data_IF_509757816318
#
_entry.id   IF_509757816318
#
_cell.length_a   1.000
_cell.length_b   1.000
_cell.length_c   1.000
_cell.angle_alpha   90.00
_cell.angle_beta   90.00
_cell.angle_gamma   90.00
#
_symmetry.space_group_name_H-M   'P 1'
#
loop_
_entity.id
_entity.type
_entity.pdbx_description
1 polymer ?
#
# COMPACT_ATOMS: atom_id res chain seq x y z
N UNK A 1 2.79 -0.62 0.48
CA UNK A 1 2.83 -2.11 0.10
C UNK A 1 1.79 -1.43 -1.37
N UNK A 2 2.53 -2.40 -2.21
CA UNK A 2 2.25 -2.83 -3.78
C UNK A 2 1.03 -3.51 -4.15
N UNK A 3 -0.12 -3.80 -4.73
CA UNK A 3 -0.49 -4.48 -5.54
C UNK A 3 -0.60 -4.40 -6.71
N UNK A 4 -0.47 -5.39 -8.18
CA UNK A 4 -0.83 -5.58 -9.25
C UNK A 4 -1.53 -6.13 -9.66
N UNK A 5 -2.48 -5.88 -10.29
CA UNK A 5 -3.14 -6.40 -11.01
C UNK A 5 -3.23 -6.89 -12.99
N UNK A 6 -2.98 -7.89 -13.36
CA UNK A 6 -3.03 -7.73 -14.90
C UNK A 6 -4.23 -8.71 -15.32
N UNK A 7 -4.90 -7.96 -16.38
CA UNK A 7 -6.38 -8.41 -17.16
C UNK A 7 -6.21 -8.01 -18.17
N UNK A 8 -6.61 -8.30 -19.20
CA UNK A 8 -6.68 -8.11 -21.01
C UNK A 8 -7.65 -7.52 -21.11
N UNK A 9 -8.58 -7.69 -20.24
CA UNK A 9 -9.89 -6.99 -20.58
C UNK A 9 -10.22 -5.87 -19.70
N UNK A 10 -9.99 -4.87 -19.92
CA UNK A 10 -9.70 -3.36 -19.47
C UNK A 10 -10.95 -3.07 -18.54
N UNK A 11 -12.22 -3.32 -18.38
CA UNK A 11 -13.57 -3.10 -17.47
C UNK A 11 -13.48 -4.16 -16.94
N UNK A 12 -12.95 -5.49 -16.54
CA UNK A 12 -12.68 -6.32 -15.63
C UNK A 12 -11.46 -5.77 -14.61
N UNK A 13 -10.38 -5.45 -15.26
CA UNK A 13 -8.98 -4.77 -14.92
C UNK A 13 -9.50 -3.42 -13.89
N UNK A 14 -10.48 -2.35 -14.97
CA UNK A 14 -10.51 -1.19 -13.92
C UNK A 14 -11.57 -1.32 -12.85
N UNK A 15 -12.26 -2.66 -13.03
CA UNK A 15 -13.57 -2.51 -12.04
C UNK A 15 -12.70 -3.29 -10.61
N UNK A 16 -11.78 -4.07 -10.96
CA UNK A 16 -10.68 -4.74 -9.80
C UNK A 16 -9.71 -3.50 -9.07
N UNK A 17 -9.36 -2.55 -10.08
CA UNK A 17 -8.89 -1.77 -9.30
C UNK A 17 -9.43 -0.76 -8.32
N UNK A 18 -10.83 -0.59 -8.83
CA UNK A 18 -12.03 -0.06 -8.04
C UNK A 18 -12.01 -0.62 -6.42
N UNK A 19 -12.14 -2.05 -7.01
CA UNK A 19 -12.39 -2.52 -5.84
C UNK A 19 -11.71 -2.76 -4.58
N UNK A 20 -9.53 -2.50 -5.22
CA UNK A 20 -8.85 -3.07 -4.63
C UNK A 20 -8.65 -1.34 -3.39
N UNK A 21 -9.14 -0.78 -4.27
CA UNK A 21 -8.72 0.98 -3.88
C UNK A 21 -9.26 1.12 -2.89
N UNK A 22 -10.88 0.79 -2.59
CA UNK A 22 -11.90 0.73 -1.75
C UNK A 22 -11.55 0.29 -0.43
N UNK A 23 -10.95 -1.26 -0.80
CA UNK A 23 -10.65 -2.16 0.14
C UNK A 23 -9.39 -2.23 1.31
N UNK A 24 -8.63 -1.75 0.43
CA UNK A 24 -7.07 -1.39 0.69
C UNK A 24 -6.77 -0.39 1.50
N UNK A 25 -5.80 -0.38 2.71
CA UNK A 25 -5.81 0.66 3.52
C UNK A 25 -4.89 1.66 2.78
N UNK A 26 -5.00 2.92 3.20
CA UNK A 26 -4.56 4.00 2.28
C UNK A 26 -3.02 4.52 2.11
N UNK A 27 -2.47 4.78 1.21
CA UNK A 27 -1.73 4.38 0.70
C UNK A 27 -0.94 2.90 0.29
N UNK A 28 -1.61 2.22 -0.22
CA UNK A 28 -1.32 0.69 -0.99
C UNK A 28 -1.64 1.39 -2.70
N UNK A 29 0.07 1.36 -3.34
CA UNK A 29 -0.19 1.55 -4.15
C UNK A 29 -1.14 -0.21 -4.98
N UNK A 30 -1.54 0.41 -6.20
CA UNK A 30 -2.66 -0.27 -6.98
C UNK A 30 -2.34 -0.14 -8.19
N UNK A 31 -1.74 -0.99 -9.37
CA UNK A 31 -1.23 -0.66 -10.72
C UNK A 31 -2.25 -1.54 -11.15
N UNK A 32 -2.67 -1.54 -12.63
CA UNK A 32 -3.05 -2.29 -13.63
C UNK A 32 -2.15 -2.78 -14.67
N UNK A 33 -2.24 -3.26 -15.52
CA UNK A 33 -1.70 -3.90 -16.87
C UNK A 33 -2.72 -4.47 -17.59
N UNK A 34 -2.59 -4.46 -18.70
CA UNK A 34 -3.65 -5.08 -19.71
C UNK A 34 -2.76 -6.03 -20.51
N UNK A 35 -1.19 -6.23 -20.35
CA UNK A 35 -0.56 -7.33 -20.92
C UNK A 35 0.15 -7.71 -20.07
N UNK A 36 0.52 -8.76 -19.89
CA UNK A 36 1.48 -10.04 -19.48
C UNK A 36 2.33 -9.83 -19.11
N UNK A 37 3.49 -9.45 -21.11
CA UNK A 37 4.42 -9.17 -20.99
C UNK A 37 4.98 -7.88 -20.52
N UNK A 38 4.13 -6.68 -20.38
CA UNK A 38 4.49 -5.84 -20.16
C UNK A 38 4.73 -5.94 -18.29
N UNK A 39 3.89 -6.22 -17.40
CA UNK A 39 4.15 -6.73 -16.36
C UNK A 39 5.01 -7.62 -16.16
N UNK A 40 5.59 -8.69 -16.80
CA UNK A 40 7.18 -9.79 -17.04
C UNK A 40 7.83 -8.40 -17.22
N UNK A 41 8.47 -7.73 -17.89
CA UNK A 41 9.12 -6.74 -17.87
C UNK A 41 9.23 -5.84 -17.29
N UNK A 42 8.53 -5.39 -16.53
CA UNK A 42 8.38 -4.77 -15.30
C UNK A 42 8.95 -5.12 -14.03
N UNK A 43 8.73 -6.74 -14.07
CA UNK A 43 9.08 -7.38 -13.13
C UNK A 43 10.55 -7.69 -12.85
N UNK A 44 10.95 -7.88 -14.08
CA UNK A 44 12.55 -8.09 -14.73
C UNK A 44 13.34 -6.59 -14.78
N UNK A 45 12.71 -6.12 -14.92
CA UNK A 45 13.19 -4.39 -14.25
C UNK A 45 13.53 -3.79 -13.05
N UNK A 46 12.36 -4.70 -11.92
CA UNK A 46 12.13 -4.36 -11.07
C UNK A 46 11.54 -3.05 -10.55
N UNK A 47 10.86 -2.35 -11.66
CA UNK A 47 10.33 -1.10 -11.34
C UNK A 47 8.61 -1.40 -10.70
N UNK A 48 8.30 -2.74 -10.11
CA UNK A 48 7.16 -3.67 -9.43
C UNK A 48 7.88 -4.22 -9.25
N UNK A 49 7.92 -4.14 -7.82
CA UNK A 49 7.39 -5.19 -6.25
C UNK A 49 6.48 -5.62 -5.47
N UNK A 50 5.62 -6.41 -6.08
CA UNK A 50 4.38 -6.37 -6.07
C UNK A 50 4.18 -7.18 -4.26
N UNK A 51 3.64 -7.02 -3.43
CA UNK A 51 3.43 -8.17 -1.60
C UNK A 51 2.01 -8.62 -2.68
N UNK A 52 1.23 -8.55 -3.48
CA UNK A 52 -0.14 -8.96 -4.21
C UNK A 52 -0.08 -8.98 -5.40
N UNK A 53 -0.55 -9.89 -6.09
CA UNK A 53 -0.97 -9.66 -7.28
C UNK A 53 -2.28 -10.25 -7.78
N UNK A 54 -3.43 -9.94 -8.21
CA UNK A 54 -4.62 -10.25 -8.99
C UNK A 54 -3.97 -10.26 -10.15
N UNK A 55 -4.50 -11.58 -10.72
CA UNK A 55 -4.06 -12.38 -12.28
C UNK A 55 -4.90 -13.04 -12.70
N UNK A 56 -5.20 -12.84 -13.56
CA UNK A 56 -6.53 -13.17 -14.92
C UNK A 56 -5.17 -14.64 -15.30
N UNK A 57 -6.18 -15.41 -15.35
CA UNK A 57 -5.15 -16.92 -15.78
C UNK A 57 -5.38 -16.99 -17.71
N UNK A 58 -6.64 -16.24 -18.05
CA UNK A 58 -6.41 -16.72 -19.94
C UNK A 58 -5.63 -14.99 -20.31
N UNK A 59 -4.85 -14.90 -20.31
CA UNK A 59 -4.54 -13.81 -21.42
C UNK A 59 -3.75 -14.28 -22.56
N UNK A 60 -3.76 -13.15 -23.41
CA UNK A 60 -2.80 -13.48 -24.98
C UNK A 60 -1.84 -13.56 -24.79
N UNK A 61 -1.34 -14.07 -25.57
CA UNK A 61 0.36 -14.42 -25.47
C UNK A 61 1.04 -15.06 -24.23
N UNK A 62 1.01 -14.55 -23.03
CA UNK A 62 1.39 -15.22 -22.54
C UNK A 62 0.42 -15.02 -20.90
N UNK A 63 -0.58 -16.71 -20.45
CA UNK A 63 -1.29 -16.75 -19.73
C UNK A 63 -0.71 -16.00 -18.32
N UNK A 64 -1.43 -15.64 -17.42
CA UNK A 64 -0.78 -15.94 -15.76
C UNK A 64 -0.75 -16.68 -14.99
N UNK A 65 -0.44 -17.89 -15.85
CA UNK A 65 0.05 -19.23 -14.96
C UNK A 65 1.69 -19.36 -15.59
N UNK A 66 2.04 -19.14 -16.67
CA UNK A 66 3.05 -18.87 -17.41
C UNK A 66 3.70 -17.90 -16.97
N UNK A 67 2.82 -16.59 -16.85
CA UNK A 67 3.81 -15.48 -16.15
C UNK A 67 4.07 -15.65 -14.65
N UNK A 68 3.54 -16.26 -13.87
CA UNK A 68 3.64 -16.72 -12.26
C UNK A 68 5.51 -17.58 -12.89
N UNK A 69 5.01 -18.69 -13.06
CA UNK A 69 6.25 -19.62 -13.44
C UNK A 69 7.50 -18.65 -14.25
N UNK A 70 7.47 -18.10 -15.17
CA UNK A 70 8.82 -17.45 -15.79
C UNK A 70 9.29 -16.57 -14.22
N UNK A 71 8.31 -15.95 -13.36
CA UNK A 71 8.95 -15.47 -12.48
C UNK A 71 8.78 -15.47 -11.41
N UNK A 72 8.58 -16.39 -11.11
CA UNK A 72 8.94 -17.45 -9.94
C UNK A 72 10.02 -17.20 -8.80
N UNK A 73 11.21 -16.40 -9.32
CA UNK A 73 12.01 -16.26 -8.57
C UNK A 73 12.20 -14.71 -7.79
N UNK A 74 11.32 -13.87 -8.86
CA UNK A 74 10.79 -12.41 -8.53
C UNK A 74 9.56 -12.44 -7.56
N UNK A 75 8.59 -13.65 -7.74
CA UNK A 75 7.54 -13.68 -7.10
C UNK A 75 7.55 -14.47 -5.61
N UNK A 76 8.50 -14.83 -5.07
CA UNK A 76 8.62 -15.44 -3.87
C UNK A 76 7.99 -15.20 -2.55
N UNK A 77 7.98 -13.34 -2.64
CA UNK A 77 7.41 -13.11 -1.83
C UNK A 77 6.18 -12.61 -1.89
N UNK A 78 5.53 -12.41 -2.92
CA UNK A 78 4.26 -11.88 -3.78
C UNK A 78 3.10 -13.17 -3.61
N UNK A 79 1.86 -13.05 -2.80
CA UNK A 79 0.71 -12.98 -2.75
C UNK A 79 0.35 -13.45 -3.87
N UNK A 80 -0.98 -14.55 -4.02
CA UNK A 80 -1.34 -14.44 -5.77
C UNK A 80 -2.84 -14.74 -5.75
N UNK A 81 -3.59 -14.03 -6.08
CA UNK A 81 -5.01 -14.18 -6.37
C UNK A 81 -5.27 -14.45 -7.69
N UNK A 82 -5.66 -15.41 -8.46
CA UNK A 82 -6.20 -15.75 -9.65
C UNK A 82 -7.53 -15.38 -9.56
N UNK A 83 -8.34 -14.64 -10.52
CA UNK A 83 -9.65 -13.77 -11.13
C UNK A 83 -9.69 -13.95 -12.69
N UNK A 84 -10.44 -15.65 -12.43
CA UNK A 84 -10.85 -15.84 -13.91
C UNK A 84 -12.37 -16.32 -14.13
N UNK A 85 -12.32 -16.51 -15.19
CA UNK A 85 -13.98 -16.56 -15.61
C UNK A 85 -13.61 -18.51 -16.06
N UNK A 86 -13.21 -19.12 -15.71
CA UNK A 86 -12.06 -20.71 -15.79
C UNK A 86 -12.04 -21.25 -14.46
N UNK A 87 -13.24 -21.64 -14.08
CA UNK A 87 -13.11 -22.77 -12.99
C UNK A 87 -11.95 -23.84 -13.15
N UNK A 88 -12.32 -24.40 -14.68
CA UNK A 88 -11.74 -25.67 -14.71
C UNK A 88 -9.84 -25.91 -14.77
N UNK A 89 -9.56 -24.24 -14.77
CA UNK A 89 -8.41 -24.27 -14.73
C UNK A 89 -7.33 -23.63 -13.48
N UNK A 90 -8.50 -24.02 -12.17
CA UNK A 90 -7.91 -23.98 -11.00
C UNK A 90 -6.95 -24.85 -10.30
N UNK A 91 -7.04 -26.12 -10.51
CA UNK A 91 -6.53 -27.34 -10.28
C UNK A 91 -4.97 -27.08 -10.74
N UNK A 92 -4.85 -26.43 -12.20
CA UNK A 92 -3.40 -26.14 -12.49
C UNK A 92 -3.00 -25.08 -12.01
N UNK A 93 -3.32 -24.06 -11.40
CA UNK A 93 -3.23 -22.87 -10.74
C UNK A 93 -2.11 -22.98 -9.48
N UNK A 94 -3.19 -24.23 -8.88
CA UNK A 94 -2.51 -24.14 -7.51
C UNK A 94 -1.41 -24.24 -6.87
N UNK A 95 -0.65 -23.72 -6.18
CA UNK A 95 0.62 -23.46 -6.15
C UNK A 95 1.57 -22.36 -5.11
N UNK A 96 2.64 -22.77 -4.50
CA UNK A 96 3.46 -21.95 -3.71
C UNK A 96 2.72 -20.08 -4.14
N UNK A 97 2.48 -19.45 -2.86
CA UNK A 97 1.76 -18.17 -2.35
C UNK A 97 0.62 -17.83 -3.44
N UNK A 98 0.01 -18.65 -3.70
CA UNK A 98 -1.63 -19.07 -4.43
C UNK A 98 -2.49 -18.70 -3.25
N UNK A 99 -2.96 -17.74 -2.92
CA UNK A 99 -3.81 -17.45 -1.45
C UNK A 99 -5.42 -17.72 -1.88
N UNK A 100 -5.93 -17.31 -3.10
CA UNK A 100 -7.64 -17.84 -3.51
C UNK A 100 -7.32 -17.72 -4.66
N UNK A 101 -8.54 -18.40 -5.02
CA UNK A 101 -9.38 -18.09 -6.17
C UNK A 101 -10.49 -17.46 -6.40
N UNK A 102 -10.40 -16.42 -7.66
CA UNK A 102 -11.80 -15.52 -7.33
C UNK A 102 -12.45 -15.95 -8.80
N UNK A 103 -13.84 -15.90 -9.30
CA UNK A 103 -14.58 -16.02 -10.38
C UNK A 103 -15.05 -15.00 -10.91
N UNK A 104 -14.61 -14.28 -11.95
CA UNK A 104 -15.42 -13.08 -12.92
C UNK A 104 -16.57 -13.28 -12.59
N UNK A 105 -17.82 -13.11 -11.88
CA UNK A 105 -18.90 -12.99 -12.34
C UNK A 105 -19.73 -11.80 -12.51
N UNK A 106 -18.57 -10.67 -12.27
CA UNK A 106 -19.40 -9.49 -11.99
C UNK A 106 -19.93 -8.67 -10.82
N UNK A 107 -20.33 -9.86 -9.85
CA UNK A 107 -19.88 -9.28 -8.61
C UNK A 107 -18.76 -9.42 -7.82
N UNK A 108 -18.02 -8.61 -7.17
CA UNK A 108 -17.17 -8.70 -6.54
C UNK A 108 -16.70 -8.67 -5.13
N UNK A 109 -17.71 -9.22 -4.63
CA UNK A 109 -18.07 -9.74 -3.16
C UNK A 109 -17.08 -10.56 -2.64
N UNK A 110 -16.91 -11.86 -3.36
CA UNK A 110 -15.68 -12.43 -3.01
C UNK A 110 -14.26 -11.96 -2.81
N UNK A 111 -13.78 -11.56 -3.95
CA UNK A 111 -12.63 -10.61 -4.03
C UNK A 111 -12.33 -10.14 -3.06
N UNK A 112 -13.43 -8.92 -2.52
CA UNK A 112 -13.68 -8.06 -1.39
C UNK A 112 -13.65 -8.52 0.07
N UNK A 113 -14.01 -9.81 -0.01
CA UNK A 113 -13.85 -10.96 1.35
C UNK A 113 -12.78 -11.17 1.70
N UNK A 114 -11.50 -11.44 0.40
CA UNK A 114 -10.51 -12.24 0.09
C UNK A 114 -9.20 -10.96 0.46
N UNK A 115 -9.39 -9.82 -0.15
CA UNK A 115 -8.85 -8.51 -0.06
C UNK A 115 -8.70 -8.52 1.42
N UNK A 116 -10.00 -8.09 1.69
CA UNK A 116 -10.06 -7.81 3.59
C UNK A 116 -8.97 -8.78 4.43
N UNK A 117 -9.24 -10.46 4.06
CA UNK A 117 -9.03 -11.22 5.01
C UNK A 117 -6.99 -11.05 4.83
N UNK A 118 -6.96 -10.81 3.31
CA UNK A 118 -5.01 -10.51 3.21
C UNK A 118 -4.80 -9.18 3.93
N UNK A 119 -5.40 -8.19 3.76
CA UNK A 119 -4.93 -7.04 4.63
C UNK A 119 -4.93 -7.49 6.06
N UNK A 120 -5.75 -8.20 6.38
CA UNK A 120 -5.69 -8.57 7.87
C UNK A 120 -4.46 -9.03 8.84
N UNK A 121 -3.96 -10.32 7.41
CA UNK A 121 -2.99 -10.88 7.89
C UNK A 121 -1.70 -10.27 7.86
N UNK A 122 -1.83 -9.50 6.80
CA UNK A 122 -0.75 -8.13 6.83
C UNK A 122 -0.45 -6.68 7.29
N UNK A 123 -1.70 -7.23 7.93
CA UNK A 123 -1.59 -6.16 8.75
C UNK A 123 0.04 -5.30 10.05
N UNK A 124 0.11 -4.24 9.79
CA UNK A 124 1.39 -4.10 10.78
C UNK A 124 0.92 -3.23 12.28
N UNK A 125 0.23 -4.10 13.28
CA UNK A 125 -0.36 -3.30 13.86
C UNK A 125 0.62 -3.27 15.22
N UNK A 126 0.30 -2.10 15.95
CA UNK A 126 1.29 -1.78 17.09
C UNK A 126 0.18 -0.91 18.14
N UNK A 127 0.62 -1.72 19.19
CA UNK A 127 0.21 -1.23 20.44
C UNK A 127 0.25 0.34 20.51
N UNK A 128 -0.98 1.00 21.23
CA UNK A 128 -1.05 2.27 21.18
C UNK A 128 -2.03 2.60 22.29
N UNK A 129 -1.56 3.84 23.93
CA UNK A 129 -1.95 3.82 25.09
C UNK A 129 -2.48 4.82 24.29
N UNK A 130 -3.68 5.02 24.68
CA UNK A 130 -4.73 6.23 24.95
C UNK A 130 -5.90 5.83 25.86
N UNK A 131 -6.22 7.23 26.40
CA UNK A 131 -7.21 7.08 27.11
C UNK A 131 -7.01 6.25 28.47
N UNK A 132 -5.85 6.07 28.88
CA UNK A 132 -5.85 4.75 29.73
C UNK A 132 -6.09 2.87 28.77
N UNK A 133 -6.43 2.73 28.10
CA UNK A 133 -6.64 1.84 26.80
C UNK A 133 -5.45 1.33 26.37
N UNK A 134 -5.02 0.27 25.77
CA UNK A 134 -4.53 0.14 24.70
C UNK A 134 -5.42 -0.44 23.94
N UNK A 135 -4.63 0.10 22.83
CA UNK A 135 -5.62 -0.05 20.94
C UNK A 135 -4.41 -0.52 20.50
N UNK A 136 -5.25 -1.58 19.25
CA UNK A 136 -4.26 -1.63 18.02
C UNK A 136 -4.72 -1.05 17.05
N UNK A 137 -3.42 -0.56 16.59
CA UNK A 137 -3.87 0.46 15.27
C UNK A 137 -2.81 0.02 14.33
N UNK A 138 -3.07 -0.20 12.96
CA UNK A 138 -2.24 -0.59 11.98
C UNK A 138 -1.69 0.81 12.07
N UNK A 139 -0.25 0.93 11.42
CA UNK A 139 0.63 1.68 11.42
C UNK A 139 0.61 2.73 10.06
N UNK A 140 -0.55 2.00 9.22
CA UNK A 140 -0.56 2.96 8.06
C UNK A 140 -2.16 3.92 8.61
N UNK A 141 -2.42 4.14 9.59
CA UNK A 141 -3.42 4.88 10.39
C UNK A 141 -2.93 5.98 10.84
N UNK A 142 -1.41 6.46 10.94
CA UNK A 142 -0.60 6.96 11.85
C UNK A 142 -0.16 8.07 10.77
N UNK A 143 -0.57 9.52 10.98
CA UNK A 143 -1.07 10.78 10.34
C UNK A 143 0.26 11.41 10.16
N UNK A 144 1.02 11.02 11.47
CA UNK A 144 2.63 11.65 11.57
C UNK A 144 2.81 11.84 12.86
N UNK A 145 3.83 11.70 13.37
CA UNK A 145 4.63 11.34 14.83
C UNK A 145 5.35 12.90 15.28
N UNK A 146 5.92 13.29 16.05
CA UNK A 146 6.17 14.11 17.10
C UNK A 146 7.07 14.01 17.66
N UNK A 147 7.92 14.61 18.00
CA UNK A 147 8.89 14.57 19.27
C UNK A 147 8.44 15.55 20.55
N UNK A 148 7.95 14.77 21.86
CA UNK A 148 7.49 15.35 23.00
C UNK A 148 8.70 15.05 23.93
N UNK A 149 9.74 15.74 24.34
CA UNK A 149 10.59 15.44 25.32
C UNK A 149 11.24 13.90 25.42
N UNK A 150 10.71 13.31 26.36
CA UNK A 150 11.18 11.88 26.76
C UNK A 150 10.12 10.77 25.91
N UNK A 151 9.14 11.60 25.19
CA UNK A 151 8.01 10.77 24.79
C UNK A 151 7.92 11.20 22.87
N UNK A 152 7.34 10.57 22.15
CA UNK A 152 6.46 10.89 21.09
C UNK A 152 5.43 10.93 21.10
N UNK A 153 4.62 12.04 20.18
CA UNK A 153 3.26 11.80 20.54
C UNK A 153 2.52 11.79 18.70
N UNK A 154 1.98 10.22 18.97
CA UNK A 154 1.87 10.20 17.48
C UNK A 154 0.03 10.91 17.25
N UNK A 155 -0.06 11.20 16.08
CA UNK A 155 -1.27 11.61 15.50
C UNK A 155 -1.89 10.56 14.40
N UNK A 156 -3.51 9.69 14.78
CA UNK A 156 -3.59 8.84 14.02
C UNK A 156 -5.18 8.81 14.07
N UNK A 157 -5.72 8.03 12.91
CA UNK A 157 -7.51 7.59 12.49
C UNK A 157 -7.54 6.80 13.57
N UNK A 158 -8.57 6.90 14.35
CA UNK A 158 -9.16 6.00 15.30
C UNK A 158 -11.01 6.25 14.95
N UNK A 159 -11.31 4.71 14.16
CA UNK A 159 -13.01 5.09 14.29
C UNK A 159 -13.38 6.51 13.91
N UNK A 160 -11.92 6.77 12.37
CA UNK A 160 -12.95 7.80 11.86
C UNK A 160 -12.16 9.55 12.47
N UNK A 161 -12.07 9.36 13.67
CA UNK A 161 -11.35 10.27 14.29
C UNK A 161 -10.43 10.37 14.30
N UNK A 162 -9.63 11.75 14.16
CA UNK A 162 -8.38 12.18 14.75
C UNK A 162 -7.67 12.49 15.52
N UNK A 163 -6.56 11.29 16.19
CA UNK A 163 -6.82 11.33 18.13
C UNK A 163 -5.07 11.53 18.12
N UNK A 164 -5.19 11.81 19.08
CA UNK A 164 -3.08 11.99 19.85
C UNK A 164 -3.07 10.89 21.19
N UNK A 165 -1.74 10.50 20.88
CA UNK A 165 -1.42 9.77 21.98
C UNK A 165 0.12 9.70 22.09
N UNK A 166 0.64 9.77 23.36
CA UNK A 166 1.90 9.63 23.77
C UNK A 166 2.54 8.17 24.00
N UNK A 167 3.92 8.04 23.00
CA UNK A 167 4.41 6.67 23.24
C UNK A 167 5.93 6.84 23.39
N UNK A 168 6.55 5.56 24.10
CA UNK A 168 7.60 5.89 24.60
C UNK A 168 9.15 5.65 23.37
N UNK A 169 8.30 5.45 21.99
CA UNK A 169 9.64 5.13 21.34
C UNK A 169 10.08 6.52 20.85
N UNK A 170 11.44 6.66 20.94
CA UNK A 170 12.54 7.55 20.09
C UNK A 170 11.94 7.59 18.75
N UNK A 171 12.70 8.50 17.95
CA UNK A 171 11.97 9.37 16.54
C UNK A 171 12.92 7.82 15.81
N UNK A 172 13.70 7.71 16.66
CA UNK A 172 15.09 6.30 16.05
C UNK A 172 13.86 5.09 15.43
N UNK A 173 13.65 4.76 16.64
CA UNK A 173 12.74 3.50 16.83
C UNK A 173 11.74 3.67 15.71
N UNK A 174 10.79 4.77 15.61
CA UNK A 174 9.93 5.03 14.92
C UNK A 174 10.40 4.87 13.12
N UNK A 175 11.64 5.18 12.92
CA UNK A 175 12.10 4.78 11.70
C UNK A 175 12.26 3.79 11.00
N UNK A 176 12.46 2.49 11.80
CA UNK A 176 12.76 1.03 11.95
C UNK A 176 11.44 0.70 11.96
N UNK A 177 10.12 1.22 13.01
CA UNK A 177 8.73 0.40 12.87
C UNK A 177 8.31 1.12 10.94
N UNK A 178 8.58 2.20 10.90
CA UNK A 178 7.64 2.76 9.49
C UNK A 178 8.77 2.30 8.39
N UNK A 179 9.75 1.42 8.21
CA UNK A 179 10.53 1.47 7.29
C UNK A 179 9.75 0.96 6.20
N UNK A 180 9.87 1.47 5.22
CA UNK A 180 8.78 0.78 3.70
C UNK A 180 7.76 1.10 3.87
N UNK A 181 7.16 2.59 4.45
CA UNK A 181 5.75 2.68 4.31
C UNK A 181 5.26 3.96 3.97
N UNK A 182 5.30 4.87 3.29
CA UNK A 182 5.77 5.68 2.56
C UNK A 182 6.04 7.05 3.92
N UNK A 183 6.44 6.38 4.78
CA UNK A 183 6.64 7.74 6.11
C UNK A 183 8.28 8.26 5.72
N UNK A 184 8.49 9.82 5.90
CA UNK A 184 9.37 10.58 5.86
C UNK A 184 9.74 11.54 6.37
N UNK A 185 10.89 11.64 7.66
CA UNK A 185 11.55 12.26 8.66
C UNK A 185 11.92 13.51 8.34
N UNK A 186 11.09 14.45 8.37
CA UNK A 186 11.00 15.69 7.87
C UNK A 186 12.11 17.04 8.78
N UNK A 187 12.07 16.75 9.98
CA UNK A 187 12.93 16.78 10.60
C UNK A 187 13.53 15.84 11.96
N UNK A 188 14.36 16.71 12.66
CA UNK A 188 15.04 15.74 13.92
C UNK A 188 13.71 14.96 15.18
N UNK A 189 12.59 16.16 14.90
CA UNK A 189 11.62 16.04 15.61
C UNK A 189 10.04 15.87 15.12
N UNK A 190 9.88 15.69 13.93
CA UNK A 190 8.99 14.97 12.88
C UNK A 190 9.43 14.15 11.81
N UNK A 191 8.14 12.92 11.64
CA UNK A 191 8.19 11.70 10.81
C UNK A 191 6.59 12.24 9.91
N UNK A 192 6.09 12.62 8.96
CA UNK A 192 5.25 12.72 8.44
C UNK A 192 4.68 11.09 7.67
N UNK A 193 3.32 11.17 7.36
CA UNK A 193 3.07 9.83 6.35
C UNK A 193 2.82 10.28 5.21
N UNK A 194 3.25 10.43 3.97
CA UNK A 194 3.34 11.08 2.79
C UNK A 194 1.47 10.68 2.36
N UNK A 195 1.03 9.67 2.58
CA UNK A 195 -0.82 8.71 2.52
C UNK A 195 -1.10 10.24 2.90
N UNK A 196 -1.40 11.33 3.84
CA UNK A 196 -2.09 12.20 4.52
C UNK A 196 -1.33 13.55 4.15
N UNK A 197 -0.33 13.84 3.23
CA UNK A 197 0.20 15.02 3.07
C UNK A 197 -0.95 15.49 2.43
N UNK A 198 -1.54 16.53 2.61
CA UNK A 198 -2.48 17.14 1.49
C UNK A 198 -1.61 18.46 0.29
N UNK A 199 -0.12 19.42 0.54
CA UNK A 199 0.72 19.80 -0.14
C UNK A 199 1.70 20.03 0.26
N UNK A 200 2.57 20.59 -0.44
CA UNK A 200 3.69 21.30 0.10
C UNK A 200 4.51 22.39 -1.28
N UNK A 201 3.77 23.74 -0.15
CA UNK A 201 4.56 25.18 -0.40
C UNK A 201 5.29 25.81 0.37
N UNK A 202 6.11 26.22 -0.33
CA UNK A 202 7.56 26.69 -0.02
C UNK A 202 8.37 25.92 1.02
N UNK A 203 8.36 26.38 2.33
CA UNK A 203 9.02 25.63 2.97
C UNK A 203 7.99 25.11 3.91
N UNK A 204 6.44 24.49 3.84
CA UNK A 204 5.86 24.40 4.70
C UNK A 204 5.04 23.25 3.99
N UNK A 205 4.57 22.02 5.08
CA UNK A 205 4.05 20.49 4.12
C UNK A 205 2.54 20.68 5.17
N UNK A 206 1.90 20.33 4.16
CA UNK A 206 0.18 20.56 5.06
C UNK A 206 -0.10 19.18 4.88
N UNK A 207 -1.03 19.06 6.16
CA UNK A 207 -1.49 17.47 6.60
C UNK A 207 -3.30 17.81 6.38
N UNK A 208 -3.82 16.62 5.71
CA UNK A 208 -5.15 16.48 5.61
C UNK A 208 -5.98 16.79 7.05
N UNK A 209 -5.08 16.82 8.10
CA UNK A 209 -5.95 17.64 9.09
C UNK A 209 -5.77 18.90 9.56
N UNK A 210 -5.30 19.63 8.41
CA UNK A 210 -4.67 20.87 8.81
C UNK A 210 -3.56 21.43 9.58
N UNK A 211 -3.01 20.62 10.04
CA UNK A 211 -1.49 20.34 10.29
C UNK A 211 -0.62 21.27 9.41
N UNK A 212 0.15 21.94 9.97
CA UNK A 212 1.52 22.86 9.56
C UNK A 212 2.29 22.67 9.68
N UNK A 213 3.64 21.78 9.47
CA UNK A 213 4.70 21.68 9.53
C UNK A 213 6.07 22.53 8.40
N UNK A 214 6.51 23.21 9.33
CA UNK A 214 7.97 23.82 8.85
C UNK A 214 9.11 22.80 8.28
N UNK A 215 9.60 22.92 7.01
CA UNK A 215 10.75 22.29 6.46
C UNK A 215 11.75 22.32 6.59
N UNK A 216 12.52 22.37 7.02
CA UNK A 216 14.65 22.96 7.23
C UNK A 216 14.67 23.09 5.78
N UNK A 217 15.09 24.40 5.50
CA UNK A 217 15.14 25.05 4.03
C UNK A 217 16.68 23.95 3.62
N UNK A 218 17.46 23.18 3.75
CA UNK A 218 18.19 22.60 2.50
C UNK A 218 17.65 20.99 3.07
N UNK A 219 16.28 20.86 3.34
CA UNK A 219 15.43 19.24 2.84
C UNK A 219 13.87 19.60 1.89
N UNK A 220 14.38 20.67 1.29
CA UNK A 220 12.94 21.49 0.99
C UNK A 220 12.45 20.82 -0.41
N UNK A 221 13.95 20.50 -1.64
CA UNK A 221 13.95 20.00 -2.64
C UNK A 221 13.88 18.63 -2.64
N UNK A 222 14.82 18.28 -1.91
CA UNK A 222 14.69 16.53 -1.76
C UNK A 222 13.18 16.06 -1.37
N UNK A 223 12.70 16.27 0.19
CA UNK A 223 11.22 16.21 0.04
C UNK A 223 10.41 16.48 -0.91
N UNK A 224 10.09 17.63 -1.26
CA UNK A 224 9.04 17.85 -2.61
C UNK A 224 9.75 16.70 -3.58
N UNK A 225 10.65 16.35 -3.98
CA UNK A 225 10.85 15.22 -5.03
C UNK A 225 10.46 13.98 -4.68
N UNK A 226 10.61 13.73 -3.40
CA UNK A 226 10.10 12.03 -2.70
C UNK A 226 8.62 12.36 -2.69
N UNK A 227 7.93 13.24 -2.26
CA UNK A 227 6.59 13.23 -2.31
C UNK A 227 5.68 13.44 -3.68
N UNK A 228 6.31 14.25 -4.98
CA UNK A 228 5.78 14.02 -6.12
C UNK A 228 6.02 12.69 -6.26
N UNK A 229 7.47 12.04 -6.25
CA UNK A 229 7.50 10.63 -6.74
C UNK A 229 6.24 9.49 -5.80
N UNK A 230 6.07 9.59 -4.39
CA UNK A 230 4.92 8.92 -3.87
C UNK A 230 3.96 9.19 -4.36
N UNK A 231 3.45 10.51 -4.94
CA UNK A 231 2.08 11.07 -4.82
C UNK A 231 1.88 10.67 -6.80
N UNK A 232 2.77 10.56 -7.84
CA UNK A 232 2.58 9.24 -8.79
C UNK A 232 2.42 8.36 -8.90
N UNK A 233 3.30 7.21 -7.93
CA UNK A 233 3.11 5.84 -7.33
C UNK A 233 1.66 5.90 -7.27
N UNK A 234 1.40 6.25 -6.64
CA UNK A 234 -0.49 6.26 -5.56
C UNK A 234 -1.23 7.09 -6.22
N UNK A 235 -1.32 7.22 -7.28
CA UNK A 235 -2.28 8.14 -8.44
C UNK A 235 -2.83 9.38 -8.10
N UNK A 236 -2.25 9.79 -6.81
CA UNK A 236 -2.44 11.48 -6.02
C UNK A 236 -2.78 12.41 -7.32
N UNK A 237 -3.86 13.48 -7.23
CA UNK A 237 -3.59 14.30 -7.75
C UNK A 237 -2.60 15.48 -7.52
N UNK A 238 -1.75 16.13 -7.79
CA UNK A 238 -1.19 17.27 -7.43
C UNK A 238 -1.33 18.53 -7.59
#
# INVERSE_FOLDING_TARGET
MQVIICDDDIENLNEMIKVCRNVMVKGTEVRGFSDARMLAESLQAHTVQPSLMLLDIEMPELSGLELREQMASKLRMTDIIYVTSHEEMMEAAFGRNVIAFVRKTGNWDKLTEVLQNFQREHQRLIDVTWKKKVWQIDVSQILYIQSADNYSQITFYLRGEVVQALQTYTMKEWEQILQEQGFCRISRFVIVNYAYVEDIRKTSLFMEDGTRFVIPNGKVRKLRQEYITYAREHERIL
#
